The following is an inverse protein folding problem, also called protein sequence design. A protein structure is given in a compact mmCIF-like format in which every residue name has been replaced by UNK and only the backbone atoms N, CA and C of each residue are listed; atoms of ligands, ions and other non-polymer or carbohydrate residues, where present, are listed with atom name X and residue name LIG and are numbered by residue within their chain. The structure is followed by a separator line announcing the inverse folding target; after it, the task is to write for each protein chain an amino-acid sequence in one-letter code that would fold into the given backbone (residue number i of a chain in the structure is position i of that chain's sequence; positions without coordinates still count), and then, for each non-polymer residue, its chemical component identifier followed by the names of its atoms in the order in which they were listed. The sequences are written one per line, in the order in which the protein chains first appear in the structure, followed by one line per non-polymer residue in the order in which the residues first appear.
data_IF_112841005846
#
_entry.id   IF_112841005846
#
_cell.length_a   1.000
_cell.length_b   1.000
_cell.length_c   1.000
_cell.angle_alpha   90.00
_cell.angle_beta   90.00
_cell.angle_gamma   90.00
#
_symmetry.space_group_name_H-M   'P 1'
#
loop_
_entity.id
_entity.type
_entity.pdbx_description
1 polymer ?
#
# COMPACT_ATOMS: atom_id res chain seq x y z
N UNK A 1 3.28 12.93 43.22
CA UNK A 1 2.32 12.76 41.51
C UNK A 1 2.66 11.37 41.02
N UNK A 2 1.18 10.75 40.87
CA UNK A 2 1.37 10.08 39.82
C UNK A 2 1.46 10.44 38.06
N UNK A 3 2.15 9.67 37.78
CA UNK A 3 2.27 9.85 36.10
C UNK A 3 0.77 10.23 35.61
N UNK A 4 0.10 9.45 35.84
CA UNK A 4 -1.46 10.13 35.28
C UNK A 4 -2.15 11.38 35.40
N UNK A 5 -1.27 11.95 36.79
CA UNK A 5 -1.56 13.31 36.75
C UNK A 5 -1.14 14.35 36.14
N UNK A 6 -0.03 13.90 36.00
CA UNK A 6 0.71 14.61 34.52
C UNK A 6 0.55 14.67 33.39
N UNK A 7 -0.28 14.07 33.34
CA UNK A 7 -0.57 13.63 31.88
C UNK A 7 -1.66 14.13 31.46
N UNK A 8 -2.44 14.11 32.20
CA UNK A 8 -4.12 14.86 32.17
C UNK A 8 -4.15 16.84 32.17
N UNK A 9 -2.65 16.75 32.87
CA UNK A 9 -2.30 18.31 32.44
C UNK A 9 -1.48 18.64 31.48
N UNK A 10 -0.93 17.92 31.04
CA UNK A 10 -0.49 18.51 29.52
C UNK A 10 -1.80 18.68 28.27
N UNK A 11 -2.38 17.35 28.82
CA UNK A 11 -3.62 17.13 28.18
C UNK A 11 -5.60 18.82 27.94
N UNK A 12 -4.58 19.37 28.86
CA UNK A 12 -5.65 20.37 28.92
C UNK A 12 -4.01 22.03 28.63
N UNK A 13 -2.83 21.66 28.46
CA UNK A 13 -2.53 22.86 27.67
C UNK A 13 -2.62 22.97 26.32
N UNK A 14 -3.08 23.31 25.73
CA UNK A 14 -3.41 23.88 24.12
C UNK A 14 -1.60 24.65 23.64
N UNK A 15 -1.28 23.57 23.28
CA UNK A 15 -0.13 24.08 22.12
C UNK A 15 -0.64 24.95 21.12
N UNK A 16 -0.07 25.53 20.56
CA UNK A 16 -0.48 26.84 19.62
C UNK A 16 0.36 26.24 18.38
N UNK A 17 1.64 26.14 18.36
CA UNK A 17 2.91 25.47 17.41
C UNK A 17 3.12 24.31 17.56
N UNK A 18 3.79 23.49 16.58
CA UNK A 18 4.27 22.49 16.48
C UNK A 18 5.41 22.08 17.41
N UNK A 19 6.22 23.33 17.23
CA UNK A 19 7.88 23.84 18.20
C UNK A 19 6.85 23.59 19.84
N UNK A 20 6.36 24.05 20.14
CA UNK A 20 5.88 23.67 21.67
C UNK A 20 5.90 22.32 21.79
N UNK A 21 4.82 21.73 21.02
CA UNK A 21 4.57 20.69 21.28
C UNK A 21 5.56 19.72 21.50
N UNK A 22 6.65 19.76 20.84
CA UNK A 22 8.23 18.99 20.84
C UNK A 22 8.76 19.22 22.12
N UNK A 23 8.88 20.58 22.28
CA UNK A 23 9.35 21.25 23.48
C UNK A 23 9.00 20.73 24.74
N UNK A 24 7.59 20.57 24.90
CA UNK A 24 6.98 20.21 25.97
C UNK A 24 7.28 18.41 26.22
N UNK A 25 7.50 18.00 25.19
CA UNK A 25 7.72 16.40 25.20
C UNK A 25 9.12 16.61 24.98
N UNK A 26 9.77 16.99 24.92
CA UNK A 26 11.42 17.07 25.70
C UNK A 26 11.64 17.35 27.06
N UNK A 27 10.90 18.26 27.48
CA UNK A 27 11.20 18.77 28.85
C UNK A 27 10.64 17.47 29.54
N UNK A 28 9.20 16.95 28.95
CA UNK A 28 8.90 15.60 30.09
C UNK A 28 10.16 14.67 29.73
N UNK A 29 10.83 14.28 28.35
CA UNK A 29 11.96 13.46 28.30
C UNK A 29 13.18 13.90 29.49
N UNK A 30 13.25 14.64 29.35
CA UNK A 30 14.52 15.57 29.95
C UNK A 30 13.94 15.66 31.74
N UNK A 31 13.00 15.52 32.08
CA UNK A 31 12.86 15.51 34.07
C UNK A 31 13.23 14.13 34.21
N UNK A 32 13.13 13.13 33.68
CA UNK A 32 13.72 12.00 33.84
C UNK A 32 15.18 11.17 33.23
N UNK A 33 15.42 11.69 33.33
CA UNK A 33 16.99 11.46 31.99
C UNK A 33 17.68 9.96 32.29
N UNK A 34 17.26 9.15 33.52
CA UNK A 34 18.08 8.29 33.93
C UNK A 34 17.00 7.06 33.80
N UNK A 35 15.16 7.03 33.41
CA UNK A 35 14.56 6.28 32.81
C UNK A 35 14.72 6.27 31.46
N UNK A 36 15.05 4.38 31.16
CA UNK A 36 15.20 4.47 29.84
C UNK A 36 13.12 4.43 28.93
N UNK A 37 13.98 5.48 27.49
CA UNK A 37 12.49 5.78 26.64
C UNK A 37 12.09 4.56 26.17
N UNK A 38 11.20 4.07 26.17
CA UNK A 38 10.05 2.86 25.07
C UNK A 38 10.04 3.56 23.72
N UNK A 39 10.39 2.92 22.60
CA UNK A 39 10.64 3.21 21.82
C UNK A 39 9.60 2.02 21.03
N UNK A 40 8.58 2.17 20.66
CA UNK A 40 7.88 0.95 19.88
C UNK A 40 8.84 0.04 19.14
N UNK A 41 8.63 -1.38 19.09
CA UNK A 41 8.84 -2.33 18.04
C UNK A 41 8.06 -1.76 16.79
N UNK A 42 8.42 -2.55 15.14
CA UNK A 42 7.38 -2.60 14.95
C UNK A 42 6.92 -3.58 14.76
N UNK A 43 5.52 -3.40 14.72
CA UNK A 43 4.40 -4.35 14.94
C UNK A 43 4.73 -5.96 14.35
N UNK A 44 4.70 -6.83 15.04
CA UNK A 44 4.83 -7.66 13.46
C UNK A 44 3.34 -8.15 12.99
N UNK A 45 3.17 -8.15 11.96
CA UNK A 45 2.04 -8.72 11.42
C UNK A 45 1.35 -10.17 11.99
N UNK A 46 1.13 -10.06 12.80
CA UNK A 46 0.92 -10.96 13.68
C UNK A 46 -0.76 -11.77 12.78
N UNK A 47 -0.68 -12.97 11.99
CA UNK A 47 -1.49 -13.93 11.98
C UNK A 47 -2.89 -14.18 12.48
N UNK A 48 -3.95 -13.28 12.03
CA UNK A 48 -5.41 -14.08 13.10
C UNK A 48 -5.38 -15.23 13.62
N UNK A 49 -5.53 -14.93 15.32
CA UNK A 49 -5.60 -16.60 16.04
C UNK A 49 -6.69 -17.62 15.07
N UNK A 50 -7.43 -17.30 14.41
CA UNK A 50 -7.80 -18.43 12.94
C UNK A 50 -6.70 -18.68 12.76
N UNK A 51 -5.93 -18.56 12.77
CA UNK A 51 -4.16 -19.36 11.93
C UNK A 51 -3.76 -20.20 13.15
N UNK A 52 -4.38 -20.11 14.26
CA UNK A 52 -3.33 -21.40 15.18
C UNK A 52 -5.12 -22.40 15.25
N UNK A 53 -4.87 -23.33 14.80
CA UNK A 53 -5.96 -24.27 15.53
C UNK A 53 -5.26 -25.14 16.69
N UNK A 54 -6.34 -25.31 17.39
CA UNK A 54 -5.47 -26.04 18.61
C UNK A 54 -5.06 -27.59 17.83
N UNK A 55 -4.04 -27.70 18.16
CA UNK A 55 -3.41 -29.38 18.11
C UNK A 55 -4.13 -30.98 18.04
N UNK A 56 -4.71 -30.77 19.19
CA UNK A 56 -5.61 -31.73 19.67
C UNK A 56 -6.94 -31.21 20.42
N UNK A 57 -8.02 -31.79 19.54
CA UNK A 57 -9.91 -31.78 20.36
C UNK A 57 -9.86 -32.47 20.89
N UNK A 58 -9.78 -32.37 22.23
CA UNK A 58 -10.13 -33.70 23.31
C UNK A 58 -11.62 -33.95 23.22
N UNK A 59 -12.88 -33.18 23.37
CA UNK A 59 -13.90 -33.68 23.13
C UNK A 59 -14.55 -34.14 21.57
N UNK A 60 -14.12 -34.55 21.39
CA UNK A 60 -14.59 -35.47 19.74
C UNK A 60 -15.86 -36.23 19.97
N UNK A 61 -16.93 -36.33 19.89
CA UNK A 61 -17.65 -36.59 20.31
C UNK A 61 -17.93 -37.78 18.93
N UNK A 62 -18.53 -39.22 18.94
CA UNK A 62 -18.11 -40.25 18.09
C UNK A 62 -19.15 -39.70 16.34
N UNK A 63 -18.13 -40.56 15.59
CA UNK A 63 -18.12 -40.39 14.32
C UNK A 63 -20.08 -40.55 13.93
N UNK A 64 -20.51 -41.51 14.59
CA UNK A 64 -22.24 -42.05 14.34
C UNK A 64 -23.13 -41.27 15.25
N UNK A 65 -22.87 -40.43 16.60
CA UNK A 65 -23.41 -40.01 17.56
C UNK A 65 -24.16 -38.91 16.51
N UNK A 66 -25.58 -38.68 17.25
CA UNK A 66 -26.74 -37.56 16.49
C UNK A 66 -25.67 -35.88 16.80
N UNK A 67 -26.64 -35.14 15.85
CA UNK A 67 -26.27 -33.50 16.60
C UNK A 67 -26.51 -33.12 17.81
N UNK A 68 -25.66 -32.96 18.60
CA UNK A 68 -25.68 -32.19 20.33
C UNK A 68 -26.27 -30.76 19.96
N UNK A 69 -27.04 -30.26 21.05
CA UNK A 69 -27.36 -28.79 20.83
C UNK A 69 -26.21 -28.00 20.75
N UNK A 70 -24.87 -27.94 21.47
CA UNK A 70 -23.90 -27.01 20.87
C UNK A 70 -23.30 -27.31 19.85
N UNK A 71 -23.32 -28.37 18.71
CA UNK A 71 -22.68 -28.50 17.72
C UNK A 71 -22.77 -27.26 16.88
N UNK A 72 -24.00 -26.33 16.79
CA UNK A 72 -24.53 -25.24 16.05
C UNK A 72 -23.33 -24.31 16.13
N UNK A 73 -23.28 -23.93 17.47
CA UNK A 73 -22.24 -22.91 17.88
C UNK A 73 -20.75 -23.42 17.59
N UNK A 74 -20.06 -24.68 18.01
CA UNK A 74 -18.87 -24.71 16.82
C UNK A 74 -18.43 -24.72 15.73
N UNK A 75 -19.65 -24.97 15.01
CA UNK A 75 -19.43 -25.00 13.43
C UNK A 75 -19.54 -23.28 12.92
N UNK A 76 -20.38 -22.38 13.99
CA UNK A 76 -20.29 -21.20 13.73
C UNK A 76 -18.98 -20.40 14.11
N UNK A 77 -18.26 -21.36 15.00
CA UNK A 77 -17.12 -20.60 15.47
C UNK A 77 -15.87 -20.99 14.51
N UNK A 78 -15.67 -22.34 13.83
CA UNK A 78 -15.21 -22.85 12.44
C UNK A 78 -15.70 -22.27 11.90
N UNK A 79 -16.56 -21.60 11.18
CA UNK A 79 -16.83 -20.85 9.80
C UNK A 79 -16.39 -19.71 9.89
N UNK A 80 -16.64 -18.75 11.08
CA UNK A 80 -15.88 -17.18 11.48
C UNK A 80 -14.48 -17.52 11.38
N UNK A 81 -13.95 -18.68 11.55
CA UNK A 81 -12.43 -19.41 11.97
C UNK A 81 -11.95 -19.21 10.28
N UNK A 82 -12.80 -19.91 9.72
CA UNK A 82 -11.97 -19.99 8.19
C UNK A 82 -12.46 -18.79 7.16
N UNK A 83 -13.76 -18.43 7.71
CA UNK A 83 -13.60 -16.51 6.40
C UNK A 83 -12.53 -15.50 6.71
N UNK A 84 -12.28 -15.49 7.91
CA UNK A 84 -11.44 -14.87 8.51
C UNK A 84 -9.83 -14.99 8.36
N UNK A 85 -9.58 -16.81 7.97
CA UNK A 85 -8.36 -16.94 7.32
C UNK A 85 -8.44 -16.49 5.99
N UNK A 86 -9.52 -17.15 5.48
CA UNK A 86 -9.67 -17.03 3.72
C UNK A 86 -9.50 -15.73 3.14
N UNK A 87 -9.64 -14.28 3.95
CA UNK A 87 -9.65 -13.04 4.02
C UNK A 87 -8.61 -12.76 3.61
N UNK A 88 -7.58 -13.30 4.80
CA UNK A 88 -6.54 -12.94 5.37
C UNK A 88 -5.33 -13.25 4.49
N UNK A 89 -5.31 -14.92 3.69
CA UNK A 89 -5.01 -14.97 2.68
C UNK A 89 -4.87 -14.56 1.73
N UNK A 90 -5.86 -14.56 1.23
CA UNK A 90 -6.52 -13.47 -0.19
C UNK A 90 -5.75 -12.30 -0.16
N UNK A 91 -6.41 -11.21 0.85
CA UNK A 91 -5.51 -10.26 1.39
C UNK A 91 -3.99 -10.00 1.21
N UNK A 92 -2.97 -10.74 1.50
CA UNK A 92 -1.81 -10.84 1.78
C UNK A 92 -1.35 -11.70 0.05
N UNK A 93 -2.05 -12.42 -0.38
CA UNK A 93 -1.66 -12.64 -1.98
C UNK A 93 -1.25 -11.50 -2.60
N UNK A 94 -2.23 -10.54 -2.56
CA UNK A 94 -2.97 -9.29 -3.36
C UNK A 94 -1.97 -8.58 -3.24
N UNK A 95 -1.53 -8.15 -2.00
CA UNK A 95 -0.32 -7.68 -1.72
C UNK A 95 1.15 -8.29 -1.80
N UNK A 96 1.11 -9.23 -1.72
CA UNK A 96 2.23 -10.02 -3.01
C UNK A 96 2.46 -10.05 -3.99
N UNK A 97 1.92 -10.00 -4.67
CA UNK A 97 1.63 -9.16 -6.13
C UNK A 97 2.17 -8.22 -6.37
N UNK A 98 1.20 -6.99 -5.70
CA UNK A 98 1.32 -6.14 -6.28
C UNK A 98 2.87 -5.53 -5.93
N UNK A 99 2.97 -6.15 -4.76
CA UNK A 99 4.74 -5.51 -3.89
C UNK A 99 5.53 -6.61 -4.97
N UNK A 100 5.10 -7.50 -5.52
CA UNK A 100 6.85 -8.53 -6.65
C UNK A 100 6.43 -7.21 -8.27
N UNK A 101 4.86 -6.73 -8.29
CA UNK A 101 5.82 -6.37 -9.49
C UNK A 101 5.88 -4.66 -9.20
N UNK A 102 5.69 -3.77 -8.33
CA UNK A 102 6.43 -3.11 -8.39
C UNK A 102 7.72 -3.14 -7.89
N UNK A 103 8.56 -3.97 -7.40
CA UNK A 103 9.74 -3.95 -7.39
C UNK A 103 10.58 -4.75 -9.00
N UNK A 104 9.98 -5.20 -9.42
CA UNK A 104 9.98 -5.54 -11.02
C UNK A 104 9.86 -4.15 -11.69
N UNK A 105 8.86 -3.20 -11.38
CA UNK A 105 9.25 -1.99 -12.33
C UNK A 105 10.21 -0.90 -11.53
N UNK A 106 10.62 -1.10 -10.78
CA UNK A 106 11.50 0.00 -9.67
C UNK A 106 13.07 -0.81 -10.52
N UNK A 107 13.44 -1.67 -10.70
CA UNK A 107 14.58 -3.00 -11.02
C UNK A 107 14.78 -2.24 -12.57
N UNK A 108 13.60 -2.45 -13.55
CA UNK A 108 13.75 -1.85 -14.49
C UNK A 108 13.87 -0.58 -14.65
N UNK A 109 13.11 0.02 -14.48
CA UNK A 109 13.59 1.57 -14.55
C UNK A 109 14.78 1.77 -13.60
N UNK A 110 15.49 1.03 -12.97
CA UNK A 110 17.06 1.17 -12.49
C UNK A 110 17.80 1.07 -13.66
N UNK A 111 17.66 -0.42 -14.14
CA UNK A 111 18.68 -1.13 -15.46
C UNK A 111 18.30 0.33 -16.56
N UNK A 112 17.27 0.53 -16.74
CA UNK A 112 17.06 1.56 -18.37
C UNK A 112 17.74 2.86 -17.58
N UNK A 113 18.12 3.65 -16.32
CA UNK A 113 18.44 4.66 -16.19
C UNK A 113 20.30 4.44 -16.38
N UNK A 114 20.42 2.63 -15.44
CA UNK A 114 21.78 2.51 -15.48
C UNK A 114 22.63 2.38 -16.86
N UNK A 115 21.80 2.21 -17.76
CA UNK A 115 22.48 1.67 -19.52
C UNK A 115 22.23 3.36 -20.31
N UNK A 116 21.60 3.75 -19.84
CA UNK A 116 21.70 5.10 -20.62
C UNK A 116 22.66 5.69 -19.84
N UNK A 117 22.74 5.89 -18.27
CA UNK A 117 24.15 6.53 -18.03
C UNK A 117 25.25 6.11 -18.44
N UNK A 118 25.60 4.75 -18.56
CA UNK A 118 26.65 3.87 -19.25
C UNK A 118 27.18 4.40 -20.61
N UNK A 119 25.78 4.30 -21.26
CA UNK A 119 25.98 5.14 -23.13
C UNK A 119 26.96 6.57 -22.77
N UNK A 120 26.28 7.51 -21.85
CA UNK A 120 26.49 8.66 -21.85
C UNK A 120 27.99 8.62 -21.27
N UNK A 121 28.35 8.14 -20.42
CA UNK A 121 29.85 7.81 -19.54
C UNK A 121 30.63 7.33 -20.65
N UNK A 122 30.79 6.51 -21.46
CA UNK A 122 31.37 6.16 -22.14
C UNK A 122 31.89 6.75 -23.60
N UNK A 123 30.88 7.58 -23.76
CA UNK A 123 30.58 8.92 -24.68
C UNK A 123 31.82 9.87 -24.07
N UNK A 124 31.72 10.04 -22.63
CA UNK A 124 32.22 11.08 -22.28
C UNK A 124 34.08 10.88 -21.95
N UNK A 125 33.91 9.63 -21.95
CA UNK A 125 35.33 8.71 -21.78
C UNK A 125 36.09 8.71 -23.00
N UNK A 126 35.57 8.23 -23.87
CA UNK A 126 35.97 8.69 -25.19
C UNK A 126 36.10 9.62 -25.62
N UNK A 127 35.54 10.35 -25.65
CA UNK A 127 36.13 12.28 -25.57
C UNK A 127 36.92 12.50 -24.94
N UNK A 128 37.19 12.25 -23.64
CA UNK A 128 37.80 12.92 -22.76
C UNK A 128 39.29 12.19 -23.53
N UNK A 129 39.67 10.70 -24.15
CA UNK A 129 40.62 9.92 -24.20
C UNK A 129 41.11 10.91 -25.56
N UNK A 130 40.50 10.99 -26.80
CA UNK A 130 41.05 11.54 -28.02
C UNK A 130 41.43 12.70 -27.41
N UNK A 131 40.54 13.70 -26.89
CA UNK A 131 41.16 15.45 -26.67
C UNK A 131 42.38 15.42 -25.46
N UNK A 132 42.78 14.12 -24.92
CA UNK A 132 43.83 14.12 -24.26
C UNK A 132 45.17 13.53 -24.95
N UNK A 133 44.64 12.40 -26.08
CA UNK A 133 45.90 12.10 -26.79
C UNK A 133 46.54 13.19 -28.05
N UNK A 134 45.18 14.05 -28.46
CA UNK A 134 45.75 15.53 -29.25
C UNK A 134 46.58 15.96 -28.91
N UNK A 135 46.61 16.54 -26.85
CA UNK A 135 47.40 17.53 -26.46
C UNK A 135 48.45 16.50 -26.73
N UNK A 136 48.83 15.37 -26.45
CA UNK A 136 50.35 14.97 -26.44
C UNK A 136 51.09 14.50 -27.08
N UNK A 137 50.38 14.51 -28.64
CA UNK A 137 50.61 14.47 -29.75
C UNK A 137 50.85 16.00 -30.65
N UNK A 138 50.35 17.28 -30.15
CA UNK A 138 49.92 18.13 -30.72
C UNK A 138 51.63 19.11 -30.58
N UNK A 139 52.79 18.33 -30.17
CA UNK A 139 53.75 19.13 -30.20
C UNK A 139 54.73 18.92 -31.00
N UNK A 140 54.50 17.75 -32.12
CA UNK A 140 55.38 17.37 -33.04
C UNK A 140 54.72 17.60 -34.56
N UNK A 141 54.64 18.38 -34.88
CA UNK A 141 54.40 18.76 -36.80
C UNK A 141 52.87 18.85 -36.95
N UNK A 142 52.59 20.46 -37.51
CA UNK A 142 51.69 20.71 -38.44
C UNK A 142 52.01 20.21 -39.23
N UNK A 143 50.71 19.75 -40.73
CA UNK A 143 50.92 19.43 -41.86
C UNK A 143 50.32 17.85 -41.76
N UNK A 144 49.91 17.37 -41.92
CA UNK A 144 48.53 16.56 -42.79
C UNK A 144 47.70 16.42 -42.77
N UNK A 145 46.92 16.84 -43.55
CA UNK A 145 45.52 16.13 -43.80
C UNK A 145 45.08 15.06 -43.85
N UNK A 146 44.26 13.99 -42.94
CA UNK A 146 43.48 12.94 -43.08
C UNK A 146 42.25 13.11 -41.98
N UNK A 147 41.48 12.90 -43.06
CA UNK A 147 40.09 12.37 -43.41
C UNK A 147 39.96 11.35 -42.34
N UNK A 148 39.43 11.54 -41.50
CA UNK A 148 39.28 10.27 -40.36
C UNK A 148 37.75 10.27 -40.06
N UNK A 149 37.05 9.49 -40.80
CA UNK A 149 35.60 8.71 -40.81
C UNK A 149 35.57 8.76 -39.19
N UNK A 150 35.01 9.41 -38.77
CA UNK A 150 34.12 9.73 -37.42
C UNK A 150 32.75 9.11 -37.49
N UNK A 151 32.60 7.75 -37.78
CA UNK A 151 31.57 6.97 -37.55
C UNK A 151 30.93 7.53 -36.29
N UNK A 152 29.86 8.38 -36.74
CA UNK A 152 28.81 8.89 -35.97
C UNK A 152 28.22 7.79 -36.43
N UNK A 153 28.17 6.24 -35.43
CA UNK A 153 26.56 5.52 -35.35
C UNK A 153 25.49 6.46 -34.30
N UNK A 154 24.77 7.04 -35.48
CA UNK A 154 23.75 7.69 -34.98
C UNK A 154 22.62 6.31 -35.11
N UNK A 155 21.94 5.92 -34.17
CA UNK A 155 21.18 4.84 -34.70
C UNK A 155 20.03 5.60 -33.15
N UNK A 156 19.26 6.44 -34.00
CA UNK A 156 17.60 6.53 -34.00
C UNK A 156 17.05 5.92 -33.17
N UNK A 157 15.95 5.45 -32.18
CA UNK A 157 15.17 4.32 -32.01
C UNK A 157 14.28 5.09 -31.65
N UNK A 158 13.80 5.78 -32.36
CA UNK A 158 11.88 6.11 -32.31
C UNK A 158 11.08 5.15 -32.11
N UNK A 159 10.70 4.87 -30.72
CA UNK A 159 9.76 3.60 -30.20
C UNK A 159 8.87 5.04 -29.63
N UNK A 160 7.79 5.10 -31.07
CA UNK A 160 6.44 5.46 -30.77
C UNK A 160 5.55 4.44 -31.15
N UNK A 161 5.10 3.78 -30.02
CA UNK A 161 4.56 2.57 -29.71
C UNK A 161 3.10 3.24 -30.31
N UNK A 162 2.40 3.01 -31.68
CA UNK A 162 1.13 2.81 -32.00
C UNK A 162 0.74 1.48 -32.02
N UNK A 163 -0.60 1.20 -31.07
CA UNK A 163 -0.99 -0.03 -30.93
C UNK A 163 -2.11 0.32 -31.66
N UNK A 164 -1.93 -0.58 -33.07
CA UNK A 164 -3.18 -0.55 -33.84
C UNK A 164 -3.53 -2.14 -33.91
N UNK A 165 -4.69 -2.54 -33.54
CA UNK A 165 -5.47 -3.63 -33.24
C UNK A 165 -6.23 -3.46 -33.97
N UNK A 166 -6.84 -3.91 -35.74
CA UNK A 166 -7.51 -4.60 -36.08
C UNK A 166 -7.90 -5.95 -36.38
N UNK A 167 -8.91 -6.79 -36.13
CA UNK A 167 -8.99 -8.19 -36.59
C UNK A 167 -10.82 -7.66 -36.80
N UNK A 168 -11.20 -7.40 -37.84
CA UNK A 168 -12.55 -7.62 -38.67
C UNK A 168 -13.23 -8.63 -38.01
N UNK A 169 -14.53 -8.49 -38.10
CA UNK A 169 -15.37 -9.32 -38.35
C UNK A 169 -17.23 -8.12 -37.79
N UNK A 170 -18.04 -8.28 -38.64
CA UNK A 170 -19.32 -6.77 -38.55
C UNK A 170 -20.59 -7.75 -38.23
N UNK A 171 -21.52 -6.80 -38.10
CA UNK A 171 -22.00 -5.41 -38.25
C UNK A 171 -23.33 -4.97 -37.36
N UNK A 172 -23.61 -3.86 -37.23
CA UNK A 172 -25.11 -3.19 -37.18
C UNK A 172 -25.18 -2.49 -35.38
N UNK A 173 -24.89 -0.96 -35.22
CA UNK A 173 -25.98 0.41 -35.08
C UNK A 173 -25.14 1.57 -34.67
N UNK A 174 -25.99 2.44 -35.62
CA UNK A 174 -25.27 3.81 -34.94
C UNK A 174 -25.65 4.42 -33.96
N UNK A 175 -25.12 4.83 -33.37
CA UNK A 175 -25.52 6.41 -32.73
C UNK A 175 -24.49 7.56 -32.31
N UNK A 176 -24.18 8.41 -33.20
CA UNK A 176 -23.01 9.48 -32.78
C UNK A 176 -23.44 10.34 -31.61
N UNK A 177 -22.48 10.40 -30.46
CA UNK A 177 -22.65 11.70 -29.69
C UNK A 177 -21.09 11.92 -28.94
N UNK A 178 -20.37 13.25 -28.72
CA UNK A 178 -19.45 13.88 -28.76
C UNK A 178 -19.18 13.97 -27.26
N UNK A 179 -17.78 13.91 -26.83
CA UNK A 179 -17.13 14.63 -26.00
C UNK A 179 -16.39 14.69 -24.70
N UNK A 180 -14.49 14.57 -24.81
CA UNK A 180 -13.95 15.02 -24.24
C UNK A 180 -13.35 14.31 -22.96
N UNK A 181 -12.28 13.51 -23.37
CA UNK A 181 -10.81 12.84 -22.20
C UNK A 181 -10.06 13.70 -21.49
N UNK A 182 -10.15 14.10 -20.05
CA UNK A 182 -9.86 14.69 -19.34
C UNK A 182 -8.84 13.52 -18.92
N UNK A 183 -7.55 13.84 -18.64
CA UNK A 183 -6.33 12.86 -18.64
C UNK A 183 -5.81 12.84 -16.87
N UNK A 184 -5.89 11.69 -16.54
CA UNK A 184 -5.83 10.84 -15.00
C UNK A 184 -4.44 10.53 -15.26
N UNK A 185 -3.94 11.68 -13.89
CA UNK A 185 -2.14 10.96 -13.29
C UNK A 185 -2.70 9.96 -12.56
N UNK A 186 -1.80 8.79 -12.48
CA UNK A 186 -1.76 7.82 -11.08
C UNK A 186 -1.44 8.38 -9.65
N UNK A 187 -2.45 8.76 -8.82
CA UNK A 187 -2.28 8.64 -7.31
C UNK A 187 -1.81 7.59 -6.88
N UNK A 188 -1.07 7.52 -5.86
CA UNK A 188 -1.08 6.52 -4.61
C UNK A 188 -2.15 5.76 -3.98
N UNK A 189 -2.32 4.84 -3.74
CA UNK A 189 -3.23 3.98 -2.88
C UNK A 189 -3.50 4.65 -1.88
N UNK A 190 -5.04 4.49 -1.58
CA UNK A 190 -5.51 5.36 -0.78
C UNK A 190 -5.06 4.48 0.38
N UNK A 191 -4.31 5.36 1.73
CA UNK A 191 -4.70 4.63 3.04
C UNK A 191 -5.81 4.89 3.90
N UNK A 192 -6.42 3.17 4.20
CA UNK A 192 -7.67 3.37 4.66
C UNK A 192 -7.92 3.90 6.13
N UNK A 193 -8.11 5.25 6.34
CA UNK A 193 -8.75 5.43 7.21
C UNK A 193 -9.62 4.74 7.96
N UNK A 194 -10.00 4.22 8.87
CA UNK A 194 -10.98 3.78 9.60
C UNK A 194 -11.94 4.30 10.33
N UNK A 195 -13.29 4.58 9.33
CA UNK A 195 -14.52 4.71 10.05
C UNK A 195 -14.87 4.74 11.11
N UNK A 196 -14.88 4.55 12.66
CA UNK A 196 -15.54 4.20 13.39
C UNK A 196 -16.78 5.35 14.24
N UNK A 197 -17.69 5.27 13.41
CA UNK A 197 -18.83 5.55 13.45
C UNK A 197 -19.85 5.14 12.74
N UNK A 198 -20.87 4.50 13.23
CA UNK A 198 -22.49 4.50 13.06
C UNK A 198 -23.29 3.77 13.24
N UNK A 199 -23.15 2.28 14.03
CA UNK A 199 -23.79 1.50 14.68
C UNK A 199 -24.43 1.97 15.98
N UNK A 200 -24.16 3.25 16.64
CA UNK A 200 -25.40 3.55 17.50
C UNK A 200 -26.88 4.43 17.13
N UNK A 201 -26.81 4.76 15.77
CA UNK A 201 -27.68 5.24 15.30
C UNK A 201 -29.11 4.12 14.94
N UNK A 202 -28.44 2.89 14.30
CA UNK A 202 -29.34 1.70 14.20
C UNK A 202 -30.18 1.01 14.99
N UNK A 203 -28.87 1.46 16.30
CA UNK A 203 -30.03 0.72 17.79
C UNK A 203 -31.25 1.31 18.15
N UNK A 204 -31.26 2.38 17.94
CA UNK A 204 -32.27 3.68 18.40
C UNK A 204 -33.58 3.26 17.56
N UNK A 205 -33.66 3.23 16.89
CA UNK A 205 -34.28 3.17 15.32
C UNK A 205 -35.06 1.75 15.48
N UNK A 206 -34.60 0.16 16.23
CA UNK A 206 -35.16 -0.74 16.27
C UNK A 206 -35.65 -0.79 17.48
N UNK A 207 -35.30 -0.23 18.61
CA UNK A 207 -36.43 0.29 19.91
C UNK A 207 -37.21 0.81 19.92
N UNK A 208 -37.46 1.80 18.86
CA UNK A 208 -38.56 2.52 18.87
C UNK A 208 -40.03 1.69 18.38
N UNK A 209 -39.80 0.31 17.20
CA UNK A 209 -41.17 -0.34 16.81
C UNK A 209 -41.35 -1.14 17.47
N UNK A 210 -40.26 -1.75 18.45
CA UNK A 210 -40.39 -3.00 19.36
C UNK A 210 -41.94 -2.69 20.63
N UNK A 211 -42.11 -1.33 20.84
CA UNK A 211 -42.84 -1.03 21.50
C UNK A 211 -44.74 -0.23 21.39
N UNK A 212 -44.67 -0.12 19.94
CA UNK A 212 -45.95 -0.03 19.39
C UNK A 212 -46.63 -1.33 19.12
N UNK A 213 -45.86 -2.94 19.18
CA UNK A 213 -46.27 -4.18 18.72
C UNK A 213 -46.82 -4.54 20.08
N UNK A 214 -46.99 -4.24 21.48
CA UNK A 214 -46.92 -4.61 22.70
C UNK A 214 -48.21 -4.20 23.21
N UNK A 215 -48.67 -2.76 22.84
CA UNK A 215 -49.81 -2.36 23.28
C UNK A 215 -50.99 -2.59 22.27
N UNK A 216 -50.65 -3.03 21.15
CA UNK A 216 -51.71 -3.47 20.21
C UNK A 216 -51.87 -4.61 20.24
N UNK A 217 -51.19 -5.57 20.60
CA UNK A 217 -51.56 -6.83 21.15
C UNK A 217 -53.29 -7.01 22.31
N UNK A 218 -52.77 -5.45 23.18
CA UNK A 218 -53.11 -5.54 24.38
C UNK A 218 -54.74 -5.26 24.08
N UNK A 219 -55.20 -4.16 22.85
CA UNK A 219 -56.05 -3.60 22.82
C UNK A 219 -57.17 -4.51 21.97
N UNK A 220 -56.38 -5.48 21.13
CA UNK A 220 -57.29 -6.74 20.08
C UNK A 220 -57.84 -8.05 21.40
N UNK A 221 -57.45 -8.47 22.30
CA UNK A 221 -57.72 -9.49 23.67
C UNK A 221 -58.77 -9.08 24.38
N UNK A 222 -59.56 -8.01 24.60
CA UNK A 222 -60.68 -7.93 25.36
C UNK A 222 -62.15 -7.12 24.44
#
# INVERSE_FOLDING_TARGET
MSSDEEERLLKKHVFKNPVEVQKARLERLMKNVEKPVFIPETKDMKPPRAFQPHEFVRNVMGASAGAGSGEFDIYRGCRRRQMIREAFLSREAKEKEANAEWVKKVETNKQKAETQAAKKRRKRLKRKDNTKGKKHTGNQNSNKTNESTSSSSDEEDEETTKLETNTSDAPVSNTEENQTVKESTPSPPPVQQHEKTNIRKNLRHRQANSSDEEDDKKRRSN
#
